data_IF_015253571749
#
_entry.id   IF_015253571749
#
_cell.length_a   1.000
_cell.length_b   1.000
_cell.length_c   1.000
_cell.angle_alpha   90.00
_cell.angle_beta   90.00
_cell.angle_gamma   90.00
#
_symmetry.space_group_name_H-M   'P 1'
#
loop_
_entity.id
_entity.type
_entity.pdbx_description
1 polymer ?
#
# COMPACT_ATOMS: atom_id res chain seq x y z
N UNK A 1 -11.97 17.04 -4.30
CA UNK A 1 -11.69 15.87 -4.41
C UNK A 1 -10.07 16.45 -4.04
N UNK A 2 -9.29 15.70 -2.75
CA UNK A 2 -8.09 15.91 -1.86
C UNK A 2 -7.00 15.48 -3.49
N UNK A 3 -6.65 16.18 -3.17
CA UNK A 3 -5.22 16.02 -4.53
C UNK A 3 -3.51 15.39 -3.75
N UNK A 4 -4.39 13.80 -4.59
CA UNK A 4 -3.61 12.60 -3.90
C UNK A 4 -1.69 12.68 -4.11
N UNK A 5 -1.63 13.62 -5.05
CA UNK A 5 -0.10 14.08 -5.71
C UNK A 5 0.52 14.68 -4.90
N UNK A 6 1.55 13.85 -4.13
CA UNK A 6 2.71 14.49 -3.83
C UNK A 6 3.38 13.90 -2.85
N UNK A 7 4.47 14.23 -1.91
CA UNK A 7 5.68 13.56 -1.23
C UNK A 7 4.97 13.32 0.37
N UNK A 8 4.99 12.17 0.56
CA UNK A 8 4.91 11.36 2.44
C UNK A 8 5.59 10.98 2.98
N UNK A 9 5.96 11.40 4.18
CA UNK A 9 6.66 10.81 4.88
C UNK A 9 5.95 10.30 6.59
N UNK A 10 6.48 8.74 6.42
CA UNK A 10 5.40 7.88 7.42
C UNK A 10 6.05 8.64 8.89
N UNK A 11 4.92 8.74 9.61
CA UNK A 11 4.98 9.06 10.96
C UNK A 11 5.10 7.89 11.80
N UNK A 12 4.15 7.20 11.61
CA UNK A 12 3.24 5.78 12.55
C UNK A 12 3.11 5.13 11.50
N UNK A 13 3.34 3.56 12.50
CA UNK A 13 3.13 2.37 12.23
C UNK A 13 2.53 1.69 13.12
N UNK A 14 1.42 0.48 12.87
CA UNK A 14 0.79 0.33 14.01
C UNK A 14 0.76 -1.28 13.54
N UNK A 15 1.13 -2.73 13.81
CA UNK A 15 1.22 -3.65 13.72
C UNK A 15 1.71 -4.33 12.13
N UNK A 16 2.51 -3.02 11.51
CA UNK A 16 3.04 -3.52 10.27
C UNK A 16 4.08 -4.01 10.12
N UNK A 17 5.30 -4.46 11.03
CA UNK A 17 6.16 -5.64 11.57
C UNK A 17 5.22 -7.03 11.57
N UNK A 18 4.36 -7.38 12.50
CA UNK A 18 2.90 -8.71 12.51
C UNK A 18 2.57 -9.27 10.82
N UNK A 19 2.18 -7.85 10.18
CA UNK A 19 1.56 -7.86 8.77
C UNK A 19 2.39 -8.90 7.91
N UNK A 20 3.53 -7.71 7.90
CA UNK A 20 4.83 -8.25 6.76
C UNK A 20 5.28 -9.92 7.12
N UNK A 21 5.56 -10.03 8.73
CA UNK A 21 5.77 -11.46 9.01
C UNK A 21 4.56 -12.37 8.71
N UNK A 22 3.50 -12.40 8.64
CA UNK A 22 2.54 -13.16 8.33
C UNK A 22 2.31 -13.67 6.71
N UNK A 23 2.33 -12.49 6.03
CA UNK A 23 3.09 -12.43 4.63
C UNK A 23 3.71 -13.34 4.57
N UNK A 24 5.19 -13.42 5.23
CA UNK A 24 6.52 -14.74 5.12
C UNK A 24 7.74 -13.77 4.74
N UNK A 25 7.47 -12.39 4.72
CA UNK A 25 8.17 -11.34 4.23
C UNK A 25 9.80 -10.82 5.09
N UNK A 26 10.86 -11.50 4.61
CA UNK A 26 12.05 -11.69 5.03
C UNK A 26 12.32 -10.29 6.34
N UNK A 27 13.01 -10.59 7.23
CA UNK A 27 13.28 -9.62 7.89
C UNK A 27 13.81 -8.76 7.74
N UNK A 28 15.28 -8.78 6.93
CA UNK A 28 15.64 -7.13 5.99
C UNK A 28 14.55 -6.93 5.38
N UNK A 29 13.61 -7.23 4.55
CA UNK A 29 13.10 -6.34 3.85
C UNK A 29 11.78 -5.51 4.81
N UNK A 30 11.17 -6.22 6.30
CA UNK A 30 10.61 -6.05 7.60
C UNK A 30 11.17 -4.52 7.67
N UNK A 31 12.77 -4.64 8.32
CA UNK A 31 13.63 -3.33 8.68
C UNK A 31 13.72 -2.23 7.99
N UNK A 32 13.59 -2.42 6.51
CA UNK A 32 14.20 -1.66 5.36
C UNK A 32 12.26 -0.68 5.45
N UNK A 33 11.15 -1.31 5.49
CA UNK A 33 9.99 -0.61 5.29
C UNK A 33 9.54 -0.19 6.37
N UNK A 34 10.07 -0.88 7.63
CA UNK A 34 9.47 0.20 8.71
C UNK A 34 10.41 0.88 9.44
N UNK A 35 11.33 0.97 8.49
CA UNK A 35 12.56 2.09 9.45
C UNK A 35 12.07 3.77 9.51
N UNK A 36 12.90 4.40 10.46
CA UNK A 36 11.91 5.60 10.21
C UNK A 36 12.79 6.35 8.98
N UNK A 37 11.98 7.55 8.24
CA UNK A 37 11.93 7.90 7.38
C UNK A 37 12.31 7.14 5.82
N UNK A 38 10.70 6.65 5.83
CA UNK A 38 10.20 6.15 5.07
C UNK A 38 9.20 7.65 3.89
N UNK A 39 9.82 7.87 2.76
CA UNK A 39 9.30 8.44 2.09
C UNK A 39 8.89 7.82 0.92
N UNK A 40 7.59 8.32 0.74
CA UNK A 40 6.70 7.66 -0.57
C UNK A 40 6.33 8.83 -1.00
N UNK A 41 6.16 8.90 -2.72
CA UNK A 41 5.62 9.68 -3.37
C UNK A 41 4.77 8.96 -4.23
N UNK A 42 3.53 9.85 -4.24
CA UNK A 42 2.21 9.69 -4.83
C UNK A 42 2.45 10.24 -6.09
N UNK A 43 1.71 9.63 -7.66
CA UNK A 43 1.12 10.35 -9.10
C UNK A 43 0.33 9.47 -9.10
N UNK A 44 -0.55 10.38 -9.05
CA UNK A 44 -1.96 9.95 -9.69
C UNK A 44 -1.88 10.38 -11.35
N UNK A 45 -1.89 9.22 -12.57
CA UNK A 45 -2.39 9.99 -13.50
C UNK A 45 -3.73 9.85 -14.04
N UNK A 46 -4.81 9.94 -13.96
CA UNK A 46 -6.10 9.80 -14.49
C UNK A 46 -6.58 8.49 -13.76
N UNK A 47 -6.47 7.14 -14.41
CA UNK A 47 -6.90 5.99 -13.24
C UNK A 47 -5.86 5.18 -13.27
N UNK A 48 -4.21 5.43 -13.22
CA UNK A 48 -3.37 4.91 -12.68
C UNK A 48 -2.87 5.71 -11.63
N UNK A 49 -2.16 5.13 -10.60
CA UNK A 49 -1.80 5.85 -9.40
C UNK A 49 -0.71 4.83 -9.41
N UNK A 50 0.98 5.56 -9.41
CA UNK A 50 2.12 5.26 -8.75
C UNK A 50 2.23 5.89 -7.54
N UNK A 51 2.60 4.41 -6.50
CA UNK A 51 3.09 5.14 -5.44
C UNK A 51 4.93 4.57 -5.43
N UNK A 52 5.77 5.23 -5.53
CA UNK A 52 6.93 5.15 -5.63
C UNK A 52 7.73 5.30 -3.64
N UNK A 53 7.94 4.39 -3.32
CA UNK A 53 8.69 4.35 -2.38
C UNK A 53 10.25 3.80 -2.61
N UNK A 54 10.97 4.52 -1.36
CA UNK A 54 12.19 4.09 -1.35
C UNK A 54 12.24 2.75 -1.44
N UNK A 55 12.71 1.47 -2.28
CA UNK A 55 13.22 0.28 -2.39
C UNK A 55 11.64 -0.43 -2.83
N UNK A 56 10.95 0.04 -3.52
CA UNK A 56 9.77 -0.40 -4.21
C UNK A 56 8.63 0.50 -5.08
N UNK A 57 8.62 0.56 -6.13
CA UNK A 57 7.30 0.99 -7.18
C UNK A 57 6.29 0.20 -7.05
N UNK A 58 5.23 1.13 -6.91
CA UNK A 58 3.71 0.01 -6.88
C UNK A 58 2.67 0.79 -8.09
N UNK A 59 2.14 0.26 -9.29
CA UNK A 59 1.60 0.97 -10.00
C UNK A 59 0.62 0.21 -9.64
N UNK A 60 -0.67 1.14 -9.86
CA UNK A 60 -2.12 0.73 -9.35
C UNK A 60 -2.84 1.35 -10.53
N UNK A 61 -3.91 0.56 -10.70
CA UNK A 61 -5.06 1.34 -11.98
C UNK A 61 -6.28 0.98 -11.26
N UNK A 62 -7.07 2.19 -11.11
CA UNK A 62 -8.57 1.96 -10.44
C UNK A 62 -9.41 1.81 -11.49
N UNK A 63 -10.08 0.91 -10.80
CA UNK A 63 -11.30 -0.07 -11.49
C UNK A 63 -11.15 -0.94 -12.56
N UNK A 64 -9.94 -1.22 -12.68
CA UNK A 64 -8.87 -2.14 -13.52
C UNK A 64 -8.25 -3.87 -12.16
N UNK A 65 -8.32 -4.62 -12.86
CA UNK A 65 -7.59 -5.95 -12.42
C UNK A 65 -5.97 -6.00 -12.99
N UNK A 66 -4.61 -5.54 -12.12
CA UNK A 66 -3.64 -6.00 -12.38
C UNK A 66 -3.42 -7.03 -12.02
N UNK A 67 -2.31 -8.05 -12.27
CA UNK A 67 -1.87 -8.68 -12.47
C UNK A 67 -0.55 -8.56 -11.71
N UNK A 68 0.30 -8.21 -11.26
CA UNK A 68 1.62 -8.41 -10.27
C UNK A 68 2.04 -10.10 -10.14
N UNK A 69 3.34 -10.09 -10.35
CA UNK A 69 4.63 -10.88 -9.86
C UNK A 69 5.00 -10.10 -9.01
N UNK A 70 4.76 -10.89 -7.32
CA UNK A 70 5.71 -10.94 -6.44
C UNK A 70 6.98 -11.42 -7.11
N UNK A 71 8.23 -10.38 -5.91
CA UNK A 71 9.13 -10.98 -6.10
C UNK A 71 9.86 -12.05 -5.69
N UNK A 72 8.73 -12.68 -4.52
CA UNK A 72 8.87 -14.22 -4.11
C UNK A 72 8.02 -15.42 -5.33
N UNK A 73 7.80 -14.75 -6.70
CA UNK A 73 7.74 -15.79 -7.67
C UNK A 73 5.95 -15.60 -7.57
N UNK A 74 4.93 -15.41 -6.85
CA UNK A 74 3.98 -15.72 -6.62
C UNK A 74 2.90 -14.86 -7.10
N UNK A 75 2.21 -14.96 -8.26
CA UNK A 75 1.20 -13.86 -9.30
C UNK A 75 0.18 -13.21 -8.47
N UNK A 76 -0.62 -12.53 -7.97
CA UNK A 76 -1.09 -11.75 -6.79
C UNK A 76 -1.75 -10.97 -8.35
N UNK A 77 -3.25 -11.01 -7.73
CA UNK A 77 -4.21 -10.25 -8.60
C UNK A 77 -4.68 -8.71 -7.81
N UNK A 78 -4.31 -7.31 -8.30
CA UNK A 78 -4.48 -6.19 -7.43
C UNK A 78 -5.61 -5.65 -8.11
N UNK A 79 -6.70 -5.47 -7.77
CA UNK A 79 -8.06 -4.16 -7.73
C UNK A 79 -8.11 -3.82 -7.08
N UNK A 80 -7.87 -2.33 -7.82
CA UNK A 80 -7.89 -0.53 -6.81
C UNK A 80 -9.19 0.11 -7.30
N UNK A 81 -10.11 0.02 -6.29
CA UNK A 81 -11.23 1.01 -6.74
C UNK A 81 -11.23 2.53 -5.73
N UNK A 82 -11.88 3.53 -6.13
CA UNK A 82 -11.82 4.97 -5.71
C UNK A 82 -13.20 5.01 -5.26
N UNK A 83 -13.70 5.08 -3.84
CA UNK A 83 -14.81 6.10 -3.74
C UNK A 83 -14.75 6.99 -3.35
N UNK A 84 -14.34 8.43 -3.82
CA UNK A 84 -14.27 9.80 -3.26
C UNK A 84 -12.76 10.19 -2.90
N UNK A 85 -12.58 10.33 -1.63
CA UNK A 85 -10.91 10.34 -1.16
C UNK A 85 -10.50 8.96 -0.42
N UNK A 86 -11.25 7.89 -0.93
CA UNK A 86 -10.78 6.64 -0.15
C UNK A 86 -10.56 5.30 -1.05
N UNK A 87 -9.16 5.28 -1.38
CA UNK A 87 -8.78 4.02 -2.33
C UNK A 87 -8.88 2.65 -1.82
N UNK A 88 -9.08 1.56 -1.98
CA UNK A 88 -9.51 0.20 -1.65
C UNK A 88 -8.98 -0.64 -3.18
N UNK A 89 -7.93 -1.54 -2.11
CA UNK A 89 -7.27 -2.13 -3.20
C UNK A 89 -7.23 -3.63 -2.68
N UNK A 90 -7.81 -4.79 -3.27
CA UNK A 90 -7.94 -5.52 -3.04
C UNK A 90 -7.18 -6.77 -3.72
N UNK A 91 -5.70 -7.46 -2.81
CA UNK A 91 -4.75 -8.46 -3.72
C UNK A 91 -5.35 -9.44 -3.77
N UNK A 92 -5.61 -10.36 -4.32
CA UNK A 92 -6.13 -11.86 -4.36
C UNK A 92 -5.11 -12.66 -4.97
N UNK A 93 -3.95 -13.23 -4.04
CA UNK A 93 -3.24 -13.93 -4.40
C UNK A 93 -3.93 -15.88 -5.25
N UNK A 94 -2.76 -16.20 -6.16
CA UNK A 94 -3.40 -17.56 -6.74
C UNK A 94 -3.34 -18.54 -5.87
N UNK A 95 -3.19 -18.34 -4.34
CA UNK A 95 -3.72 -19.69 -3.10
C UNK A 95 -5.00 -19.11 -2.67
N UNK A 96 -5.61 -18.72 -3.35
CA UNK A 96 -6.81 -17.72 -2.59
C UNK A 96 -6.68 -16.98 -1.48
N UNK A 97 -5.16 -15.96 -1.07
CA UNK A 97 -5.31 -15.36 -0.20
C UNK A 97 -5.84 -14.14 -0.28
N UNK A 98 -6.45 -13.42 0.28
CA UNK A 98 -7.04 -12.18 0.25
C UNK A 98 -6.31 -11.47 1.35
N UNK A 99 -5.77 -10.43 0.74
CA UNK A 99 -5.50 -9.00 1.29
C UNK A 99 -5.99 -7.77 1.04
N UNK A 100 -6.43 -6.85 1.59
CA UNK A 100 -7.30 -5.30 1.62
C UNK A 100 -6.19 -4.72 1.77
N UNK A 101 -6.00 -3.35 1.12
CA UNK A 101 -5.31 -2.11 1.44
C UNK A 101 -6.53 -0.97 1.39
N UNK A 102 -6.47 -0.27 2.30
CA UNK A 102 -7.47 1.04 2.31
C UNK A 102 -6.57 2.17 2.83
N UNK A 103 -6.40 3.30 1.62
CA UNK A 103 -6.11 4.36 1.81
C UNK A 103 -7.02 5.14 1.46
N UNK A 104 -6.91 6.02 3.08
CA UNK A 104 -7.92 7.30 2.92
C UNK A 104 -6.83 8.53 3.15
N UNK A 105 -6.92 9.45 1.93
CA UNK A 105 -6.55 10.56 1.96
C UNK A 105 -7.39 11.60 1.90
N UNK A 106 -5.94 12.72 2.89
CA UNK A 106 -6.67 13.89 3.59
C UNK A 106 -5.92 15.24 3.48
N UNK A 107 -6.13 16.34 3.72
CA UNK A 107 -5.44 17.71 2.96
C UNK A 107 -3.70 17.38 3.82
N UNK A 108 -3.49 16.74 4.90
CA UNK A 108 -2.53 16.72 5.83
C UNK A 108 -1.84 15.73 5.26
N UNK A 109 -2.01 14.46 4.73
CA UNK A 109 -1.61 13.20 4.50
C UNK A 109 -2.73 12.18 3.99
N UNK A 110 -2.18 11.03 3.95
CA UNK A 110 -2.92 9.57 4.19
C UNK A 110 -2.58 8.55 4.84
N UNK A 111 -3.72 7.94 5.49
CA UNK A 111 -3.72 6.53 6.18
C UNK A 111 -3.63 5.26 5.86
N UNK A 112 -2.95 4.54 5.41
CA UNK A 112 -3.24 3.44 4.86
C UNK A 112 -3.49 2.06 6.08
N UNK A 113 -4.49 1.67 5.89
CA UNK A 113 -4.40 0.23 6.77
C UNK A 113 -4.87 -1.18 5.43
N UNK A 114 -3.96 -2.17 6.25
CA UNK A 114 -3.30 -3.41 5.46
C UNK A 114 -3.93 -4.42 6.55
N UNK A 115 -4.98 -4.69 5.61
CA UNK A 115 -5.58 -6.33 6.15
C UNK A 115 -5.47 -7.81 5.86
N UNK A 116 -5.10 -8.86 6.28
CA UNK A 116 -5.00 -9.85 5.98
C UNK A 116 -5.09 -10.91 6.77
N UNK A 117 -6.20 -11.57 6.41
CA UNK A 117 -6.81 -12.85 7.78
C UNK A 117 -7.56 -11.95 8.37
N UNK A 118 -7.09 -12.36 9.40
CA UNK A 118 -7.48 -11.34 10.97
C UNK A 118 -6.50 -10.26 11.41
N UNK A 119 -5.54 -10.54 10.52
CA UNK A 119 -4.73 -9.36 10.78
C UNK A 119 -4.61 -7.58 10.26
N UNK A 120 -4.64 -6.87 10.92
CA UNK A 120 -4.84 -5.32 10.62
C UNK A 120 -3.58 -4.81 11.06
N UNK A 121 -2.93 -3.97 9.94
CA UNK A 121 -1.83 -2.52 9.95
C UNK A 121 -2.38 -1.20 9.74
N UNK A 122 -2.17 -0.50 10.73
CA UNK A 122 -1.93 0.65 10.03
C UNK A 122 -0.82 1.23 9.79
N UNK A 123 -0.72 2.48 8.73
CA UNK A 123 0.54 3.36 8.67
C UNK A 123 -0.74 4.66 8.11
N UNK A 124 0.73 5.25 8.99
CA UNK A 124 -0.02 7.07 8.79
C UNK A 124 0.97 8.27 8.25
N UNK A 125 0.79 8.71 7.45
CA UNK A 125 1.55 9.06 6.53
C UNK A 125 1.28 10.71 6.25
N UNK A 126 2.43 11.66 6.70
CA UNK A 126 2.11 13.03 6.58
C UNK A 126 2.69 13.82 5.01
N UNK A 127 2.18 14.63 4.78
CA UNK A 127 2.20 15.45 3.42
C UNK A 127 3.47 16.24 3.68
N UNK A 128 4.29 16.05 3.05
CA UNK A 128 5.83 17.11 2.95
C UNK A 128 6.11 17.47 1.83
#
# INVERSE_FOLDING_TARGET
MVQINGHYQLVKNENFVEYLEALGAPIDMIRKVTGPDITTEIVQEKNKITIKSKGANVVLILDEEVDEVLPTGIPIRNFATRKGDVITVVSTAADNRKRSRLYEFTDEGYTVTLMVGDLVAKRYFVRT
#
